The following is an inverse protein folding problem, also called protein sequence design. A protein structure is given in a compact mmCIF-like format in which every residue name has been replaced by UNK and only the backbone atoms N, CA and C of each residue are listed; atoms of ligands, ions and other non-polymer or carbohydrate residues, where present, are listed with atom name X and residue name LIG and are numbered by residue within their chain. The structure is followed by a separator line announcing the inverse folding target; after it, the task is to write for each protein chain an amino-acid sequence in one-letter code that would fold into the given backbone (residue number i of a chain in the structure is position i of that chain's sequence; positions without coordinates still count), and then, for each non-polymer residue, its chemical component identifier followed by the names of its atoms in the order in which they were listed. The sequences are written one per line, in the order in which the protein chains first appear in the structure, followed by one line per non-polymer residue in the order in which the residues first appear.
data_IF_569390264479
#
_entry.id   IF_569390264479
#
_cell.length_a   1.000
_cell.length_b   1.000
_cell.length_c   1.000
_cell.angle_alpha   90.00
_cell.angle_beta   90.00
_cell.angle_gamma   90.00
#
_symmetry.space_group_name_H-M   'P 1'
#
loop_
_entity.id
_entity.type
_entity.pdbx_description
1 polymer ?
#
# COMPACT_ATOMS: atom_id res chain seq x y z
N UNK A 1 2.67 -19.54 10.66
CA UNK A 1 3.71 -18.72 10.95
C UNK A 1 4.50 -18.66 9.88
N UNK A 2 5.71 -17.45 9.78
CA UNK A 2 6.54 -17.37 8.89
C UNK A 2 7.39 -16.09 8.77
N UNK A 3 8.45 -16.05 7.93
CA UNK A 3 9.12 -14.77 7.80
C UNK A 3 9.02 -14.08 6.19
N UNK A 4 9.33 -12.98 6.09
CA UNK A 4 8.88 -12.03 5.46
C UNK A 4 9.81 -11.28 5.18
N UNK A 5 10.27 -10.83 3.68
CA UNK A 5 10.85 -9.57 3.43
C UNK A 5 10.00 -8.52 2.97
N UNK A 6 9.38 -7.32 3.42
CA UNK A 6 8.84 -6.34 2.58
C UNK A 6 10.21 -5.36 1.81
N UNK A 7 9.56 -4.99 0.69
CA UNK A 7 10.88 -3.93 -0.17
C UNK A 7 9.71 -3.02 -1.07
N UNK A 8 9.64 -1.76 -0.92
CA UNK A 8 9.35 -1.14 -1.82
C UNK A 8 10.22 0.37 -1.77
N UNK A 9 9.69 1.07 -2.78
CA UNK A 9 9.72 2.50 -3.35
C UNK A 9 9.02 3.79 -3.09
N UNK A 10 9.64 4.21 -1.85
CA UNK A 10 8.43 5.38 -1.87
C UNK A 10 8.81 6.87 -2.91
N UNK A 11 8.12 7.34 -3.82
CA UNK A 11 8.33 8.50 -4.49
C UNK A 11 7.59 9.28 -3.80
N UNK A 12 8.00 10.79 -4.10
CA UNK A 12 7.10 11.52 -4.09
C UNK A 12 8.18 13.05 -4.90
N UNK A 13 7.30 13.26 -6.09
CA UNK A 13 7.89 14.21 -6.93
C UNK A 13 7.81 15.68 -6.68
N UNK A 14 6.63 15.96 -6.20
CA UNK A 14 6.27 17.49 -6.50
C UNK A 14 7.03 18.39 -5.88
N UNK A 15 7.08 19.55 -6.35
CA UNK A 15 8.07 20.39 -5.13
C UNK A 15 7.19 21.52 -4.63
N UNK A 16 5.92 21.12 -4.90
CA UNK A 16 4.74 22.25 -4.06
C UNK A 16 3.85 21.28 -2.78
N UNK A 17 3.85 20.23 -3.07
CA UNK A 17 3.37 19.29 -1.54
C UNK A 17 4.40 19.48 -0.64
N UNK A 18 4.22 19.07 0.56
CA UNK A 18 5.04 19.10 2.03
C UNK A 18 5.18 17.57 1.75
N UNK A 19 5.06 16.92 1.25
CA UNK A 19 5.07 15.12 1.19
C UNK A 19 4.56 14.56 2.12
N UNK A 20 4.51 13.04 1.99
CA UNK A 20 3.58 12.02 2.27
C UNK A 20 4.45 10.81 3.61
N UNK A 21 3.54 10.33 4.59
CA UNK A 21 4.33 9.36 5.44
C UNK A 21 3.83 8.33 4.91
N UNK A 22 4.68 7.18 4.71
CA UNK A 22 4.12 6.04 5.23
C UNK A 22 4.02 5.32 6.09
N UNK A 23 3.01 4.17 6.62
CA UNK A 23 3.32 3.44 7.65
C UNK A 23 3.32 1.94 7.23
N UNK A 24 3.83 1.01 8.12
CA UNK A 24 3.70 -0.10 8.03
C UNK A 24 3.65 -0.82 9.30
N UNK A 25 2.32 -1.07 9.66
CA UNK A 25 1.67 -1.46 10.96
C UNK A 25 1.47 -2.94 10.82
N UNK A 26 1.24 -3.84 12.14
CA UNK A 26 0.97 -5.04 12.26
C UNK A 26 0.13 -5.44 13.61
N UNK A 27 -0.99 -6.04 13.14
CA UNK A 27 -1.92 -6.13 14.39
C UNK A 27 -1.40 -6.52 15.40
N UNK A 28 0.22 -7.67 15.55
CA UNK A 28 0.60 -7.94 16.81
C UNK A 28 1.60 -7.28 17.36
N UNK A 29 2.39 -6.45 16.84
CA UNK A 29 3.31 -5.94 16.66
C UNK A 29 4.05 -3.90 16.76
N UNK A 30 2.45 -3.67 16.67
CA UNK A 30 2.13 -2.41 16.20
C UNK A 30 2.93 -1.86 15.04
N UNK A 31 3.28 -0.31 15.37
CA UNK A 31 4.23 0.17 13.86
C UNK A 31 5.34 -0.53 13.72
N UNK A 32 5.60 -1.07 12.71
CA UNK A 32 6.61 -1.56 12.27
C UNK A 32 7.74 -0.67 11.59
N UNK A 33 7.30 0.32 10.84
CA UNK A 33 7.88 1.10 9.95
C UNK A 33 7.23 2.50 9.32
N UNK A 34 7.97 3.84 9.94
CA UNK A 34 8.09 4.72 9.45
C UNK A 34 8.98 5.56 8.41
N UNK A 35 8.29 5.75 7.23
CA UNK A 35 9.65 6.95 6.34
C UNK A 35 8.38 7.97 5.57
N UNK A 36 9.17 9.24 5.83
CA UNK A 36 8.89 10.17 4.61
C UNK A 36 9.17 10.47 3.54
N UNK A 37 8.67 10.48 2.47
CA UNK A 37 9.19 11.28 1.18
C UNK A 37 8.71 12.82 1.01
N UNK A 38 9.50 13.86 0.68
CA UNK A 38 9.13 15.21 0.59
C UNK A 38 10.36 15.57 -0.90
N UNK A 39 9.51 15.83 -1.81
CA UNK A 39 11.03 15.73 -2.92
C UNK A 39 11.81 15.22 -3.33
N UNK A 40 11.41 13.82 -3.43
CA UNK A 40 12.81 12.56 -3.21
C UNK A 40 11.69 11.12 -3.18
N UNK A 41 13.33 10.27 -3.53
CA UNK A 41 12.52 8.99 -3.25
C UNK A 41 12.98 8.10 -1.43
N UNK A 42 12.25 7.38 -1.22
CA UNK A 42 13.08 7.07 0.10
C UNK A 42 12.70 5.18 -0.05
N UNK A 43 13.90 4.45 -0.23
CA UNK A 43 13.46 3.10 0.08
C UNK A 43 13.48 2.78 1.35
N UNK A 44 12.18 1.96 1.51
CA UNK A 44 11.25 1.70 2.69
C UNK A 44 11.22 -0.21 2.53
N UNK A 45 12.12 -0.49 3.47
CA UNK A 45 12.55 -1.95 3.38
C UNK A 45 12.74 -2.56 5.15
N UNK A 46 12.01 -3.84 4.92
CA UNK A 46 12.31 -4.86 5.99
C UNK A 46 12.71 -6.13 5.70
N UNK A 47 13.48 -6.45 6.46
CA UNK A 47 13.93 -8.28 5.96
C UNK A 47 13.95 -8.78 7.62
N UNK A 48 13.55 -9.95 7.59
CA UNK A 48 13.32 -11.26 7.86
C UNK A 48 12.26 -10.76 9.56
N UNK A 49 11.45 -10.11 8.71
CA UNK A 49 10.26 -9.72 9.75
C UNK A 49 9.53 -11.34 9.95
N UNK A 50 9.34 -11.66 11.24
CA UNK A 50 8.32 -12.45 11.42
C UNK A 50 6.89 -12.88 11.90
N UNK A 51 6.20 -13.18 11.39
CA UNK A 51 4.76 -12.78 10.66
C UNK A 51 4.10 -14.01 11.18
N UNK A 52 2.97 -14.38 11.97
CA UNK A 52 2.17 -15.23 12.39
C UNK A 52 0.93 -15.57 11.49
N UNK A 53 0.15 -16.31 11.52
CA UNK A 53 -1.21 -17.04 11.27
C UNK A 53 -2.28 -16.32 11.74
N UNK A 54 -2.79 -15.17 10.95
CA UNK A 54 -4.13 -14.42 11.74
C UNK A 54 -3.51 -12.62 12.06
N UNK A 55 -1.89 -12.70 11.81
CA UNK A 55 -1.33 -11.19 11.83
C UNK A 55 -1.94 -10.68 10.51
N UNK A 56 -2.43 -9.15 10.63
CA UNK A 56 -2.58 -8.24 9.44
C UNK A 56 -1.10 -7.62 9.31
N UNK A 57 -1.02 -7.18 7.89
CA UNK A 57 -0.20 -6.27 7.92
C UNK A 57 -0.59 -4.85 7.04
N UNK A 58 -0.93 -3.65 7.60
CA UNK A 58 -1.94 -2.88 7.12
C UNK A 58 -0.30 -1.62 6.60
N UNK A 59 -1.19 -1.59 5.13
CA UNK A 59 0.38 -0.30 4.80
C UNK A 59 -0.38 1.10 4.05
N UNK A 60 -0.35 1.79 4.92
CA UNK A 60 -1.08 3.03 4.96
C UNK A 60 0.03 4.62 4.59
N UNK A 61 -0.89 5.42 3.79
CA UNK A 61 -0.25 6.27 3.05
C UNK A 61 -0.21 7.56 3.63
N UNK A 62 -0.61 8.81 4.68
CA UNK A 62 -1.04 9.96 4.60
C UNK A 62 -0.15 11.08 4.20
N UNK A 63 -0.96 12.03 4.02
CA UNK A 63 -0.62 13.56 3.93
C UNK A 63 0.03 13.90 5.51
N UNK A 64 0.76 15.38 4.70
CA UNK A 64 0.87 15.86 6.37
C UNK A 64 0.51 17.08 6.67
N UNK A 65 0.91 18.04 6.53
CA UNK A 65 0.48 19.20 7.22
C UNK A 65 -0.94 19.32 5.61
N UNK A 66 -0.46 19.69 4.80
CA UNK A 66 -1.32 20.05 3.66
C UNK A 66 -1.51 18.91 2.28
N UNK A 67 -2.58 18.02 2.07
CA UNK A 67 -2.62 17.50 1.14
C UNK A 67 -1.82 17.82 -0.41
N UNK A 68 -2.18 19.08 -0.32
CA UNK A 68 -1.75 19.92 -1.94
C UNK A 68 -0.25 19.59 -2.30
N UNK A 69 -0.75 18.81 -4.04
CA UNK A 69 0.95 18.43 -4.20
C UNK A 69 1.04 17.02 -3.71
N UNK A 70 0.50 16.63 -2.64
CA UNK A 70 1.11 15.29 -2.52
C UNK A 70 1.28 13.56 -2.90
N UNK A 71 1.19 14.17 -4.14
CA UNK A 71 0.92 12.78 -5.43
C UNK A 71 1.88 11.64 -4.93
N UNK A 72 2.17 10.76 -5.05
CA UNK A 72 2.99 9.95 -4.32
C UNK A 72 2.86 8.70 -5.07
N UNK A 73 3.92 7.66 -5.24
CA UNK A 73 3.58 6.66 -5.65
C UNK A 73 4.41 5.59 -4.73
N UNK A 74 4.01 4.36 -4.40
CA UNK A 74 4.48 3.06 -3.10
C UNK A 74 3.35 2.06 -3.39
N UNK A 75 4.44 0.95 -3.75
CA UNK A 75 3.51 -0.40 -4.20
C UNK A 75 4.32 -1.26 -3.17
N UNK A 76 4.50 -2.00 -2.11
CA UNK A 76 5.59 -2.58 -1.28
C UNK A 76 5.56 -3.96 -2.29
N UNK A 77 6.52 -4.89 -1.95
CA UNK A 77 6.25 -6.23 -2.58
C UNK A 77 6.34 -7.12 -0.91
N UNK A 78 6.11 -8.15 -0.83
CA UNK A 78 6.47 -9.01 0.36
C UNK A 78 6.69 -10.20 -0.64
N UNK A 79 7.72 -10.69 0.19
CA UNK A 79 8.31 -11.80 0.19
C UNK A 79 8.40 -12.76 1.02
N UNK A 80 7.70 -14.25 0.78
CA UNK A 80 7.97 -14.87 2.39
C UNK A 80 9.07 -16.05 2.08
N UNK A 81 10.17 -15.76 3.02
CA UNK A 81 11.43 -16.83 2.70
C UNK A 81 10.56 -18.19 3.43
N UNK A 82 11.05 -19.24 2.13
CA UNK A 82 10.39 -20.74 2.26
C UNK A 82 11.32 -21.34 3.63
N UNK A 83 10.35 -21.61 4.59
CA UNK A 83 10.12 -22.29 5.52
C UNK A 83 9.26 -23.34 5.06
N UNK A 84 10.28 -24.52 4.45
CA UNK A 84 9.68 -25.61 4.22
C UNK A 84 8.33 -25.72 4.12
N UNK A 85 7.28 -25.33 2.79
CA UNK A 85 6.08 -26.02 2.00
C UNK A 85 6.24 -27.35 1.84
N UNK A 86 5.76 -28.69 2.58
CA UNK A 86 5.44 -29.97 1.88
C UNK A 86 4.70 -29.60 0.77
N UNK A 87 5.59 -30.14 -0.22
CA UNK A 87 5.30 -30.09 -1.92
C UNK A 87 5.11 -29.20 -2.44
N UNK A 88 6.08 -27.48 -2.10
CA UNK A 88 6.52 -26.34 -2.68
C UNK A 88 7.76 -26.14 -2.86
N UNK A 89 8.43 -27.31 -2.30
CA UNK A 89 9.74 -27.13 -2.23
C UNK A 89 10.79 -26.32 -3.45
N UNK A 90 11.01 -24.85 -2.91
CA UNK A 90 11.94 -24.05 -3.86
C UNK A 90 11.27 -22.22 -4.13
N UNK A 91 9.58 -22.71 -3.77
CA UNK A 91 8.98 -21.23 -4.20
C UNK A 91 8.89 -20.95 -3.18
N UNK A 92 9.62 -19.54 -3.44
CA UNK A 92 9.42 -18.30 -2.32
C UNK A 92 7.55 -17.84 -2.65
N UNK A 93 6.81 -17.66 -1.85
CA UNK A 93 5.70 -16.88 -1.98
C UNK A 93 5.98 -15.06 -2.08
N UNK A 94 5.38 -14.92 -3.07
CA UNK A 94 5.64 -13.02 -3.47
C UNK A 94 4.24 -12.90 -3.38
N UNK A 95 4.22 -11.41 -3.13
CA UNK A 95 2.94 -10.52 -3.20
C UNK A 95 3.21 -9.02 -4.08
N UNK A 96 3.21 -8.74 -4.74
CA UNK A 96 3.04 -7.51 -5.62
C UNK A 96 2.36 -6.45 -5.52
N UNK A 97 1.63 -5.55 -4.64
CA UNK A 97 0.91 -4.21 -4.94
C UNK A 97 0.94 -4.01 -6.15
N UNK A 98 1.73 -3.61 -6.85
CA UNK A 98 1.54 -2.79 -7.98
C UNK A 98 0.96 -4.11 -9.14
N UNK A 99 0.87 -5.58 -9.33
CA UNK A 99 0.51 -6.17 -10.23
C UNK A 99 -0.91 -6.94 -9.66
N UNK A 100 -1.15 -6.81 -8.14
CA UNK A 100 -1.75 -7.99 -6.84
C UNK A 100 -3.17 -7.24 -7.13
N UNK A 101 -3.52 -5.85 -6.90
CA UNK A 101 -4.50 -4.83 -6.36
C UNK A 101 -5.30 -4.49 -7.91
N UNK A 102 -4.48 -4.22 -9.04
CA UNK A 102 -4.93 -4.19 -10.22
C UNK A 102 -4.66 -5.58 -11.40
N UNK A 103 -5.84 -5.93 -11.57
CA UNK A 103 -5.81 -7.11 -12.65
C UNK A 103 -6.04 -5.91 -13.97
N UNK A 104 -4.93 -5.88 -14.66
CA UNK A 104 -4.69 -5.46 -16.01
C UNK A 104 -5.88 -6.32 -16.97
N UNK A 105 -5.40 -7.42 -16.84
CA UNK A 105 -6.40 -8.26 -18.01
C UNK A 105 -8.11 -8.31 -17.51
N UNK A 106 -8.54 -7.62 -16.61
CA UNK A 106 -9.53 -7.64 -16.44
C UNK A 106 -10.66 -6.05 -16.39
N UNK A 107 -10.88 -5.77 -17.18
CA UNK A 107 -11.13 -4.45 -17.33
C UNK A 107 -12.47 -4.33 -16.62
N UNK A 108 -12.72 -3.55 -15.28
CA UNK A 108 -13.77 -3.07 -14.57
C UNK A 108 -14.85 -3.44 -14.97
N UNK A 109 -15.71 -4.54 -14.58
CA UNK A 109 -17.26 -4.40 -14.83
C UNK A 109 -18.05 -2.77 -14.64
N UNK A 110 -18.72 -2.12 -15.64
CA UNK A 110 -19.42 -1.31 -15.41
C UNK A 110 -19.87 -1.40 -13.96
N UNK A 111 -20.11 -0.58 -13.34
CA UNK A 111 -20.72 -0.48 -11.76
C UNK A 111 -22.15 -0.01 -12.87
N UNK A 112 -23.21 -1.13 -11.58
CA UNK A 112 -24.56 -1.41 -11.43
C UNK A 112 -25.11 0.10 -11.09
N UNK A 113 -26.49 0.51 -11.31
CA UNK A 113 -26.51 1.74 -10.85
C UNK A 113 -27.00 1.78 -9.55
N UNK A 114 -27.16 0.75 -8.63
CA UNK A 114 -26.73 1.04 -7.08
C UNK A 114 -25.25 1.70 -6.85
N UNK A 115 -24.64 1.03 -7.38
CA UNK A 115 -22.58 1.06 -7.25
C UNK A 115 -22.60 2.55 -7.32
N UNK A 116 -23.05 2.92 -8.99
CA UNK A 116 -23.16 4.48 -9.21
C UNK A 116 -23.56 5.61 -8.60
N UNK A 117 -24.98 4.95 -8.15
CA UNK A 117 -25.67 6.21 -6.90
C UNK A 117 -24.46 5.88 -5.73
N UNK A 118 -24.36 4.94 -5.62
CA UNK A 118 -23.15 4.86 -3.94
C UNK A 118 -21.91 5.67 -4.62
N UNK A 119 -21.39 6.02 -5.46
CA UNK A 119 -20.07 6.76 -5.64
C UNK A 119 -20.75 8.06 -6.36
N UNK A 120 -21.97 8.65 -6.81
CA UNK A 120 -22.62 10.11 -6.50
C UNK A 120 -22.87 10.49 -5.29
N UNK A 121 -23.44 9.56 -4.19
CA UNK A 121 -23.17 10.33 -2.80
C UNK A 121 -22.05 10.08 -2.41
N UNK A 122 -21.14 9.16 -2.40
CA UNK A 122 -19.64 9.53 -1.97
C UNK A 122 -18.81 10.90 -2.58
N UNK A 123 -19.05 11.67 -4.07
CA UNK A 123 -18.49 12.18 -4.41
C UNK A 123 -18.91 13.76 -4.09
N UNK A 124 -20.61 13.85 -3.81
CA UNK A 124 -21.48 14.92 -3.72
C UNK A 124 -21.12 15.53 -2.55
N UNK A 125 -20.12 15.15 -1.73
CA UNK A 125 -19.30 15.63 -0.31
C UNK A 125 -18.03 16.33 -0.82
N UNK A 126 -17.73 16.02 -2.06
CA UNK A 126 -16.44 16.60 -3.31
C UNK A 126 -16.70 17.95 -3.67
N UNK A 127 -18.20 17.75 -4.42
CA UNK A 127 -18.46 19.19 -4.95
C UNK A 127 -19.48 19.75 -4.72
N UNK A 128 -19.60 19.57 -2.99
CA UNK A 128 -19.95 21.02 -1.96
C UNK A 128 -18.62 22.63 -2.02
N UNK A 129 -17.45 21.71 -2.80
CA UNK A 129 -16.55 22.91 -2.28
C UNK A 129 -15.93 23.08 -3.51
N UNK A 130 -16.56 23.01 -4.81
CA UNK A 130 -16.06 23.36 -6.14
C UNK A 130 -17.13 25.09 -6.78
N UNK A 131 -16.34 25.93 -5.62
CA UNK A 131 -17.20 26.94 -6.61
C UNK A 131 -15.84 27.57 -7.67
#
# INVERSE_FOLDING_TARGET
DGVVDIYAELLHQSEEGDGVVCHLLSSRQGRLGEWTAANRSVLTTLTDLEVKQGEALDFATVCRGDPKGDTYQWAPTITMKSAEMPGMAGMAKRWDARSNFLNPDRMPQPLGPWEELAQVLLLSNEFIWVE
#
